data_IF_294767543144
#
_entry.id   IF_294767543144
#
_cell.length_a   1.000
_cell.length_b   1.000
_cell.length_c   1.000
_cell.angle_alpha   90.00
_cell.angle_beta   90.00
_cell.angle_gamma   90.00
#
_symmetry.space_group_name_H-M   'P 1'
#
loop_
_entity.id
_entity.type
_entity.pdbx_description
1 polymer ?
#
# COMPACT_ATOMS: atom_id res chain seq x y z
N UNK A 1 -17.84 -23.49 15.12
CA UNK A 1 -16.79 -22.92 15.52
C UNK A 1 -16.97 -21.25 14.46
N UNK A 2 -18.15 -20.76 14.39
CA UNK A 2 -18.14 -20.09 13.18
C UNK A 2 -17.51 -18.60 13.19
N UNK A 3 -16.37 -18.63 12.31
CA UNK A 3 -16.21 -17.49 12.23
C UNK A 3 -16.88 -16.40 11.84
N UNK A 4 -16.97 -15.56 12.47
CA UNK A 4 -17.61 -14.08 12.84
C UNK A 4 -17.44 -13.66 11.74
N UNK A 5 -17.84 -13.49 10.23
CA UNK A 5 -17.16 -12.35 9.50
C UNK A 5 -18.19 -11.57 10.27
N UNK A 6 -17.85 -10.32 10.05
CA UNK A 6 -18.10 -9.17 10.27
C UNK A 6 -19.00 -8.58 8.50
N UNK A 7 -20.28 -8.11 8.89
CA UNK A 7 -20.81 -8.16 7.56
C UNK A 7 -20.48 -6.98 6.90
N UNK A 8 -19.24 -6.29 6.09
CA UNK A 8 -19.48 -5.38 5.59
C UNK A 8 -21.12 -4.56 5.22
N UNK A 9 -21.18 -3.51 5.15
CA UNK A 9 -22.33 -2.63 4.50
C UNK A 9 -21.71 -2.60 3.29
N UNK A 10 -23.13 -2.31 2.03
CA UNK A 10 -22.59 -1.79 0.75
C UNK A 10 -21.58 -0.45 1.24
N UNK A 11 -22.42 0.84 2.40
CA UNK A 11 -21.49 2.10 2.43
C UNK A 11 -20.26 1.76 2.63
N UNK A 12 -19.67 0.88 3.63
CA UNK A 12 -18.55 0.24 4.13
C UNK A 12 -17.72 -0.03 2.68
N UNK A 13 -18.16 -0.93 2.19
CA UNK A 13 -17.60 -1.67 0.25
C UNK A 13 -18.00 -0.47 -0.09
N UNK A 14 -18.66 0.43 -0.47
CA UNK A 14 -18.30 1.62 -1.30
C UNK A 14 -16.93 2.53 -0.92
N UNK A 15 -17.03 2.95 0.22
CA UNK A 15 -15.93 3.92 1.22
C UNK A 15 -14.32 3.17 0.28
N UNK A 16 -14.64 2.04 1.10
CA UNK A 16 -13.35 1.00 0.59
C UNK A 16 -12.62 1.10 -0.34
N UNK A 17 -13.13 0.63 -1.55
CA UNK A 17 -13.55 0.86 -2.76
C UNK A 17 -13.36 1.79 -3.63
N UNK A 18 -13.73 2.93 -3.54
CA UNK A 18 -13.97 3.96 -4.53
C UNK A 18 -13.29 4.84 -3.81
N UNK A 19 -13.21 5.31 -2.52
CA UNK A 19 -12.56 6.65 -1.84
C UNK A 19 -11.27 5.83 -1.31
N UNK A 20 -11.02 4.84 -0.65
CA UNK A 20 -9.82 4.44 -0.27
C UNK A 20 -8.66 3.75 -1.88
N UNK A 21 -9.69 2.67 -2.14
CA UNK A 21 -9.02 2.46 -3.47
C UNK A 21 -8.70 3.05 -4.74
N UNK A 22 -9.63 3.98 -5.34
CA UNK A 22 -9.53 4.32 -6.20
C UNK A 22 -8.76 6.07 -6.01
N UNK A 23 -8.59 6.77 -5.16
CA UNK A 23 -7.68 7.70 -4.37
C UNK A 23 -6.37 7.31 -4.23
N UNK A 24 -6.18 6.08 -3.40
CA UNK A 24 -4.80 5.58 -3.67
C UNK A 24 -3.99 5.22 -4.67
N UNK A 25 -5.25 4.70 -5.44
CA UNK A 25 -4.13 4.37 -7.31
C UNK A 25 -3.92 5.57 -7.34
N UNK A 26 -4.49 6.47 -7.79
CA UNK A 26 -4.34 8.04 -8.65
C UNK A 26 -3.09 8.91 -7.79
N UNK A 27 -3.08 8.54 -6.32
CA UNK A 27 -1.99 9.20 -5.19
C UNK A 27 -0.73 8.79 -5.42
N UNK A 28 -0.59 7.55 -5.06
CA UNK A 28 0.35 6.37 -5.68
C UNK A 28 1.21 6.84 -6.92
N UNK A 29 -0.03 6.67 -7.72
CA UNK A 29 0.42 6.89 -9.41
C UNK A 29 1.38 8.06 -9.46
N UNK A 30 0.52 9.10 -9.22
CA UNK A 30 1.52 10.79 -8.98
C UNK A 30 3.32 10.52 -8.41
N UNK A 31 2.68 10.54 -6.82
CA UNK A 31 4.20 10.39 -6.04
C UNK A 31 5.04 9.68 -6.87
N UNK A 32 4.61 8.58 -6.68
CA UNK A 32 5.79 7.46 -7.28
C UNK A 32 6.35 7.69 -8.89
N UNK A 33 5.33 8.43 -9.42
CA UNK A 33 6.19 9.00 -11.14
C UNK A 33 7.08 9.99 -10.57
N UNK A 34 6.59 10.59 -9.33
CA UNK A 34 7.68 12.16 -8.86
C UNK A 34 8.62 11.46 -8.63
N UNK A 35 8.43 10.81 -7.58
CA UNK A 35 9.82 9.91 -6.81
C UNK A 35 10.64 9.45 -7.76
N UNK A 36 10.49 8.79 -8.81
CA UNK A 36 11.21 7.49 -9.47
C UNK A 36 11.83 9.22 -10.57
N UNK A 37 10.83 10.07 -10.98
CA UNK A 37 11.66 11.06 -12.11
C UNK A 37 12.45 11.93 -11.12
N UNK A 38 12.76 12.20 -9.69
CA UNK A 38 13.67 13.14 -8.92
C UNK A 38 14.96 11.85 -8.75
N UNK A 39 14.76 10.87 -7.92
CA UNK A 39 15.31 10.35 -7.79
C UNK A 39 16.86 9.31 -8.84
N UNK A 40 16.01 9.50 -9.82
CA UNK A 40 16.32 8.54 -11.11
C UNK A 40 16.59 9.68 -12.33
N UNK A 41 16.67 11.09 -12.08
CA UNK A 41 16.75 11.69 -13.18
C UNK A 41 18.58 11.87 -13.26
N UNK A 42 18.48 12.07 -14.76
CA UNK A 42 19.83 11.93 -14.81
C UNK A 42 20.38 10.59 -15.61
N UNK A 43 19.98 9.56 -15.13
CA UNK A 43 20.22 8.40 -15.77
C UNK A 43 19.27 8.00 -17.01
N UNK A 44 20.04 7.25 -18.12
CA UNK A 44 19.40 7.16 -19.39
C UNK A 44 18.39 5.77 -19.38
N UNK A 45 19.21 5.31 -18.54
CA UNK A 45 18.60 3.27 -18.50
C UNK A 45 19.07 3.03 -16.69
N UNK A 46 17.96 1.92 -16.51
CA UNK A 46 17.97 2.02 -14.68
C UNK A 46 18.25 0.36 -14.88
N UNK A 47 18.65 0.03 -14.53
CA UNK A 47 19.56 -1.57 -14.19
C UNK A 47 18.86 -1.99 -13.09
N UNK A 48 18.63 -3.92 -13.62
CA UNK A 48 17.70 -4.41 -12.95
C UNK A 48 18.29 -4.51 -11.26
N UNK A 49 19.71 -4.65 -11.33
CA UNK A 49 20.41 -4.96 -10.06
C UNK A 49 21.51 -4.35 -9.92
N UNK A 50 21.78 -3.87 -8.71
CA UNK A 50 23.02 -2.97 -8.07
C UNK A 50 22.36 -1.69 -6.96
N UNK A 51 23.28 -0.50 -7.31
CA UNK A 51 22.76 0.25 -5.82
C UNK A 51 21.51 0.96 -6.01
N UNK A 52 21.79 1.64 -7.38
CA UNK A 52 20.49 2.69 -8.05
C UNK A 52 19.99 1.68 -8.94
N UNK A 53 18.98 0.88 -8.23
CA UNK A 53 18.39 -0.22 -9.71
C UNK A 53 16.83 -0.78 -9.41
N UNK A 54 15.85 -1.05 -10.06
CA UNK A 54 14.69 -1.47 -10.45
C UNK A 54 14.59 -2.65 -8.82
N UNK A 55 15.32 -3.33 -8.40
CA UNK A 55 15.14 -4.16 -7.76
C UNK A 55 15.50 -3.72 -6.17
N UNK A 56 16.17 -2.70 -6.16
CA UNK A 56 16.64 -1.90 -4.95
C UNK A 56 15.34 -0.34 -5.04
N UNK A 57 14.72 -0.34 -5.94
CA UNK A 57 13.47 0.53 -5.65
C UNK A 57 12.64 -0.35 -5.40
N UNK A 58 12.22 -1.48 -6.20
CA UNK A 58 10.97 -2.12 -5.77
C UNK A 58 11.06 -2.40 -4.39
N UNK A 59 12.07 -2.95 -3.69
CA UNK A 59 12.15 -3.20 -2.00
C UNK A 59 11.75 -2.30 -1.36
N UNK A 60 12.16 -1.02 -1.75
CA UNK A 60 12.23 -0.09 -1.03
C UNK A 60 10.96 0.32 -1.19
N UNK A 61 10.12 0.62 -2.00
CA UNK A 61 8.24 0.75 -2.63
C UNK A 61 7.54 -0.11 -1.98
N UNK A 62 7.88 -1.69 -1.53
CA UNK A 62 7.19 -2.34 -0.95
C UNK A 62 7.24 -2.05 0.17
N UNK A 63 8.13 -1.74 1.04
CA UNK A 63 8.48 -1.28 2.33
C UNK A 63 8.09 -0.24 2.52
N UNK A 64 8.07 0.92 2.56
CA UNK A 64 8.04 2.67 2.49
C UNK A 64 6.35 2.63 2.25
N UNK A 65 5.65 2.48 1.38
CA UNK A 65 4.30 2.78 0.99
C UNK A 65 3.53 2.03 2.12
N UNK A 66 3.49 0.99 2.13
CA UNK A 66 2.58 0.66 3.53
C UNK A 66 2.66 1.52 4.59
N UNK A 67 4.11 1.84 5.15
CA UNK A 67 4.93 2.07 6.22
C UNK A 67 4.04 3.61 6.13
N UNK A 68 3.87 4.60 5.13
CA UNK A 68 3.56 5.90 4.78
C UNK A 68 2.19 6.09 4.73
N UNK A 69 1.73 5.30 3.99
CA UNK A 69 -0.22 4.69 4.19
C UNK A 69 -0.62 4.68 5.28
N UNK A 70 0.32 3.86 5.95
CA UNK A 70 -0.63 3.59 7.65
C UNK A 70 -0.65 4.54 8.04
N UNK A 71 0.61 5.09 7.92
CA UNK A 71 1.03 6.67 8.93
C UNK A 71 -0.49 7.78 8.70
N UNK A 72 -0.30 8.18 7.11
CA UNK A 72 -1.44 9.06 7.22
C UNK A 72 -2.95 8.41 7.21
N UNK A 73 -3.50 7.46 6.22
CA UNK A 73 -4.60 6.81 6.29
C UNK A 73 -5.15 6.45 7.98
N UNK A 74 -4.41 6.29 8.72
CA UNK A 74 -5.21 5.73 9.68
C UNK A 74 -5.81 6.64 10.12
N UNK A 75 -5.19 7.88 10.48
CA UNK A 75 -5.29 9.25 11.36
C UNK A 75 -6.78 9.81 10.98
N UNK A 76 -6.54 9.82 9.12
CA UNK A 76 -7.98 10.31 8.07
C UNK A 76 -8.59 9.68 8.52
N UNK A 77 -8.68 8.26 8.16
CA UNK A 77 -10.27 7.31 8.41
C UNK A 77 -10.55 7.79 9.80
N UNK A 78 -9.84 7.18 11.22
CA UNK A 78 -10.23 7.49 12.30
C UNK A 78 -11.01 8.68 12.45
N UNK A 79 -10.89 9.40 12.29
CA UNK A 79 -11.10 11.56 12.14
C UNK A 79 -12.55 10.87 11.42
N UNK A 80 -12.62 10.23 10.33
CA UNK A 80 -14.20 10.23 9.48
C UNK A 80 -14.92 9.46 10.30
N UNK A 81 -14.41 8.32 10.65
CA UNK A 81 -15.24 7.30 11.63
C UNK A 81 -16.02 8.28 13.18
N UNK A 82 -14.80 8.97 13.68
CA UNK A 82 -15.45 10.06 14.79
C UNK A 82 -16.27 11.10 14.39
N UNK A 83 -16.25 11.47 13.02
CA UNK A 83 -17.29 12.71 12.33
C UNK A 83 -18.89 12.10 12.18
N UNK A 84 -18.65 10.70 12.20
CA UNK A 84 -20.08 9.74 11.54
C UNK A 84 -20.37 9.73 10.47
N UNK A 85 -19.33 9.99 9.46
CA UNK A 85 -19.26 10.25 8.25
C UNK A 85 -18.86 8.54 7.51
N UNK A 86 -18.27 7.91 8.73
CA UNK A 86 -18.12 6.36 8.35
C UNK A 86 -18.80 5.43 9.64
N UNK A 87 -19.53 4.24 9.53
CA UNK A 87 -20.21 4.00 10.59
C UNK A 87 -19.19 2.98 10.96
N UNK A 88 -18.55 3.15 12.60
CA UNK A 88 -17.89 1.90 12.83
C UNK A 88 -17.79 0.47 12.56
N UNK A 89 -17.14 -0.76 12.59
CA UNK A 89 -17.52 -2.01 13.01
C UNK A 89 -17.72 -2.39 13.87
N UNK A 90 -19.21 -2.83 14.18
CA UNK A 90 -19.41 -4.09 15.12
C UNK A 90 -18.27 -5.58 14.83
N UNK A 91 -17.14 -5.05 16.13
CA UNK A 91 -16.16 -6.00 15.97
C UNK A 91 -15.00 -5.59 14.83
N UNK A 92 -13.68 -6.29 15.69
CA UNK A 92 -13.22 -6.49 14.96
C UNK A 92 -12.53 -7.65 13.76
N UNK A 93 -12.25 -8.09 12.98
CA UNK A 93 -12.27 -9.63 11.65
C UNK A 93 -10.92 -10.10 12.69
N UNK A 94 -11.21 -11.80 12.58
CA UNK A 94 -10.27 -12.41 13.98
C UNK A 94 -8.48 -12.49 12.99
N UNK A 95 -8.46 -11.97 11.62
CA UNK A 95 -7.02 -11.78 11.62
C UNK A 95 -6.23 -10.35 11.75
N UNK A 96 -7.10 -8.89 12.03
CA UNK A 96 -6.77 -7.88 12.50
C UNK A 96 -6.88 -8.27 13.78
N UNK A 97 -7.03 -8.66 14.75
CA UNK A 97 -6.69 -8.75 16.01
C UNK A 97 -5.06 -8.94 16.84
N UNK A 98 -4.36 -9.75 15.94
CA UNK A 98 -3.51 -10.11 15.96
C UNK A 98 -2.40 -8.55 15.49
N UNK A 99 -2.74 -7.73 14.64
CA UNK A 99 -1.61 -6.69 14.72
C UNK A 99 -1.55 -5.43 15.81
N UNK A 100 -0.40 -4.95 15.98
CA UNK A 100 0.25 -4.30 16.65
C UNK A 100 -0.89 -2.97 16.79
N UNK A 101 -1.36 -2.53 17.92
CA UNK A 101 -2.69 -1.36 17.99
C UNK A 101 -1.99 -0.27 17.48
N UNK A 102 -0.49 0.05 17.84
CA UNK A 102 0.40 1.44 17.31
C UNK A 102 0.44 1.37 15.41
N UNK A 103 -0.19 2.84 14.96
CA UNK A 103 -0.17 2.99 13.71
C UNK A 103 2.06 2.62 13.31
N UNK A 104 2.47 2.65 13.77
CA UNK A 104 3.76 2.72 13.28
C UNK A 104 4.16 1.49 13.18
N UNK A 105 4.09 0.54 14.55
CA UNK A 105 4.69 -1.14 13.98
C UNK A 105 3.54 -1.81 13.49
N UNK A 106 2.39 -1.31 13.27
CA UNK A 106 1.53 -2.33 11.74
C UNK A 106 1.69 -1.58 10.65
N UNK A 107 2.37 -0.61 10.50
CA UNK A 107 2.80 0.10 9.22
C UNK A 107 4.46 -0.79 8.78
N UNK A 108 5.27 -1.04 9.81
CA UNK A 108 6.30 -1.65 9.93
C UNK A 108 6.03 -2.96 9.65
N UNK A 109 4.93 -3.89 10.14
CA UNK A 109 4.68 -4.89 9.64
C UNK A 109 3.73 -5.45 8.28
N UNK A 110 3.32 -4.43 8.06
CA UNK A 110 2.86 -4.24 6.91
C UNK A 110 3.81 -3.93 5.34
N UNK A 111 4.68 -3.21 5.92
CA UNK A 111 5.59 -3.10 5.11
C UNK A 111 6.43 -4.47 4.85
N UNK A 112 6.97 -4.77 6.17
CA UNK A 112 7.83 -6.32 6.39
C UNK A 112 6.96 -7.67 5.24
N UNK A 113 5.74 -7.50 5.45
CA UNK A 113 4.75 -8.49 4.89
C UNK A 113 4.77 -8.04 3.22
N UNK A 114 4.70 -7.31 2.71
CA UNK A 114 4.92 -6.37 1.50
C UNK A 114 5.86 -6.61 0.96
N UNK A 115 7.10 -6.63 1.51
CA UNK A 115 7.97 -7.05 0.77
C UNK A 115 8.62 -8.09 0.83
N UNK A 116 8.07 -8.94 1.41
CA UNK A 116 8.27 -10.93 1.12
C UNK A 116 7.27 -11.10 0.03
N UNK A 117 6.34 -10.71 0.14
CA UNK A 117 5.27 -11.69 -0.66
C UNK A 117 4.96 -10.56 -1.92
N UNK A 118 5.55 -8.98 -2.52
CA UNK A 118 5.45 -8.73 -3.26
C UNK A 118 6.34 -7.96 -4.06
N UNK A 119 7.70 -8.15 -3.47
CA UNK A 119 9.43 -7.68 -3.83
C UNK A 119 9.77 -8.71 -4.96
N UNK A 120 10.15 -9.60 -4.04
CA UNK A 120 10.34 -11.10 -5.15
C UNK A 120 9.96 -11.59 -6.47
N UNK A 121 8.17 -11.82 -6.48
CA UNK A 121 7.74 -12.16 -7.34
C UNK A 121 7.82 -10.87 -8.49
N UNK A 122 7.68 -9.39 -8.00
CA UNK A 122 7.61 -8.39 -9.23
C UNK A 122 9.44 -8.54 -9.67
N UNK A 123 9.85 -8.44 -8.89
CA UNK A 123 11.74 -8.66 -9.69
C UNK A 123 11.61 -9.73 -10.66
N UNK A 124 11.11 -10.84 -9.63
CA UNK A 124 11.17 -12.37 -10.59
C UNK A 124 11.02 -12.62 -11.80
N UNK A 125 9.58 -12.02 -11.86
CA UNK A 125 8.83 -11.62 -13.30
C UNK A 125 9.37 -10.86 -14.21
N UNK A 126 10.14 -9.68 -13.70
CA UNK A 126 11.36 -9.01 -14.68
C UNK A 126 12.25 -9.59 -15.02
N UNK A 127 12.93 -10.70 -14.51
CA UNK A 127 14.32 -11.32 -14.31
C UNK A 127 13.88 -12.19 -15.37
N UNK A 128 12.90 -13.32 -15.15
CA UNK A 128 12.26 -14.28 -16.30
C UNK A 128 12.23 -13.45 -17.77
N UNK A 129 11.97 -12.27 -17.21
CA UNK A 129 11.56 -11.93 -19.07
C UNK A 129 12.45 -11.25 -19.99
N UNK A 130 13.93 -11.26 -19.34
CA UNK A 130 15.43 -11.18 -19.59
C UNK A 130 15.16 -9.04 -19.29
N UNK A 131 14.67 -8.97 -18.60
CA UNK A 131 14.98 -7.68 -18.30
C UNK A 131 16.34 -7.29 -17.68
N UNK A 132 17.35 -6.69 -17.98
CA UNK A 132 18.86 -6.18 -17.45
C UNK A 132 18.47 -5.11 -16.79
N UNK A 133 18.03 -3.71 -17.71
CA UNK A 133 17.99 -3.06 -17.52
C UNK A 133 16.42 -1.96 -18.43
N UNK A 134 15.69 -0.93 -18.01
CA UNK A 134 15.15 -0.16 -18.03
C UNK A 134 15.51 0.95 -19.00
N UNK A 135 14.82 1.85 -19.97
CA UNK A 135 15.03 2.99 -20.41
C UNK A 135 14.09 3.97 -19.28
N UNK A 136 15.15 4.97 -19.31
CA UNK A 136 14.54 6.26 -17.67
C UNK A 136 12.77 6.18 -17.71
N UNK A 137 12.33 6.44 -18.36
CA UNK A 137 10.83 6.59 -19.20
C UNK A 137 10.08 5.49 -18.48
N UNK A 138 10.49 4.26 -19.06
CA UNK A 138 10.27 3.10 -18.92
C UNK A 138 9.69 2.43 -17.30
N UNK A 139 10.96 2.83 -16.92
CA UNK A 139 11.26 2.69 -15.03
C UNK A 139 10.21 3.54 -14.72
N UNK A 140 9.98 4.93 -14.76
CA UNK A 140 9.56 5.95 -14.02
C UNK A 140 7.51 5.47 -14.41
N UNK A 141 7.38 4.83 -15.37
CA UNK A 141 5.81 4.19 -15.87
C UNK A 141 5.58 2.88 -14.97
N UNK A 142 6.60 2.19 -14.96
CA UNK A 142 6.69 0.82 -14.14
C UNK A 142 6.50 1.19 -12.92
N UNK A 143 7.56 1.65 -11.74
CA UNK A 143 7.36 2.37 -11.01
C UNK A 143 5.45 2.49 -10.86
N UNK A 144 5.60 3.80 -11.21
CA UNK A 144 3.92 4.73 -11.32
C UNK A 144 2.79 3.58 -10.96
N UNK A 145 2.82 2.76 -11.94
CA UNK A 145 1.68 2.11 -12.05
C UNK A 145 1.80 0.86 -10.61
N UNK A 146 3.30 0.42 -10.32
CA UNK A 146 3.32 -0.80 -9.12
C UNK A 146 3.37 -0.21 -8.32
N UNK A 147 3.18 0.77 -7.62
CA UNK A 147 2.93 1.83 -6.52
C UNK A 147 1.41 1.72 -6.96
N UNK A 148 0.84 2.50 -7.42
CA UNK A 148 -0.72 2.28 -7.64
C UNK A 148 -1.42 1.01 -7.52
N UNK A 149 -0.99 -0.10 -8.44
CA UNK A 149 -1.42 -0.98 -7.71
C UNK A 149 -1.37 -2.01 -6.22
N UNK A 150 -0.02 -1.40 -5.59
CA UNK A 150 0.35 -1.79 -4.31
C UNK A 150 -0.49 -1.51 -3.41
N UNK A 151 -0.98 0.20 -3.76
CA UNK A 151 -1.46 0.99 -3.20
C UNK A 151 -3.09 0.43 -3.03
N UNK A 152 -3.46 0.37 -4.23
CA UNK A 152 -5.07 -0.49 -4.57
C UNK A 152 -5.00 -1.40 -3.65
N UNK A 153 -4.47 -1.86 -3.37
CA UNK A 153 -4.55 -3.19 -2.41
C UNK A 153 -4.37 -2.69 -0.75
N UNK A 154 -3.03 -2.44 -0.19
CA UNK A 154 -2.62 -1.71 1.01
C UNK A 154 -3.80 -0.65 1.51
N UNK A 155 -3.83 0.11 0.92
CA UNK A 155 -4.75 1.17 1.42
C UNK A 155 -6.16 0.85 2.10
N UNK A 156 -7.09 0.18 1.13
CA UNK A 156 -8.47 -0.62 1.78
C UNK A 156 -8.05 -1.07 3.04
N UNK A 157 -7.19 -2.32 3.18
CA UNK A 157 -6.58 -2.89 4.03
C UNK A 157 -6.80 -2.23 5.34
N UNK A 158 -5.34 -0.90 5.33
CA UNK A 158 -5.67 -0.21 6.42
C UNK A 158 -7.11 0.63 6.98
N UNK A 159 -7.36 0.92 5.72
CA UNK A 159 -8.79 1.95 5.79
C UNK A 159 -9.70 0.94 7.19
N UNK A 160 -9.80 -0.64 6.51
CA UNK A 160 -10.75 -1.53 7.43
C UNK A 160 -9.84 -1.42 8.55
N UNK A 161 -8.66 -1.57 9.12
CA UNK A 161 -8.12 -1.44 10.67
C UNK A 161 -8.64 -0.97 11.25
N UNK A 162 -8.38 0.76 11.06
CA UNK A 162 -8.62 2.26 11.24
C UNK A 162 -10.21 2.20 11.37
N UNK A 163 -11.09 1.62 10.73
CA UNK A 163 -12.64 1.70 11.36
C UNK A 163 -12.93 0.62 12.24
N UNK A 164 -12.42 -0.51 12.55
CA UNK A 164 -12.33 -1.40 13.21
C UNK A 164 -12.06 -0.69 14.47
N UNK A 165 -10.60 -0.10 15.04
CA UNK A 165 -10.45 0.50 15.83
C UNK A 165 -10.88 1.68 16.14
N UNK A 166 -12.10 2.46 15.66
CA UNK A 166 -12.95 3.51 15.96
C UNK A 166 -14.01 2.81 16.72
N UNK A 167 -14.35 1.60 17.41
CA UNK A 167 -15.46 1.21 18.35
C UNK A 167 -14.40 1.35 20.10
N UNK A 168 -12.63 1.67 19.86
CA UNK A 168 -11.93 1.67 21.01
C UNK A 168 -11.43 3.11 21.39
N UNK A 169 -12.53 4.47 20.28
CA UNK A 169 -11.88 5.63 20.42
C UNK A 169 -13.08 6.66 21.32
#
# INVERSE_FOLDING_TARGET
>A
MSALSVPLSSAHKRFLLLEQGVGSVIINLVINAVIAFVLFRGASTVPLWGQQSIAGDTIGTTFFLPLITCLIATPLVRRQVRAGRVAPLAGTPMGLQRMPGQTFWRGCVLGVISTLLVAPPAIGVLAALGVTEQVFWGFVVFKAVFAAALGAVVTPLIALWAIADGELL
#
